data_IF_456801793247
#
_entry.id   IF_456801793247
#
_cell.length_a   1.000
_cell.length_b   1.000
_cell.length_c   1.000
_cell.angle_alpha   90.00
_cell.angle_beta   90.00
_cell.angle_gamma   90.00
#
_symmetry.space_group_name_H-M   'P 1'
#
loop_
_entity.id
_entity.type
_entity.pdbx_description
1 polymer ?
#
# COMPACT_ATOMS: atom_id res chain seq x y z
N UNK A 1 -14.49 -32.94 -1.88
CA UNK A 1 -14.46 -34.52 -2.52
C UNK A 1 -13.79 -34.56 -3.34
N UNK A 2 -12.63 -35.20 -3.62
CA UNK A 2 -11.70 -35.27 -4.57
C UNK A 2 -11.46 -36.68 -4.90
N UNK A 3 -12.37 -36.87 -6.36
CA UNK A 3 -11.90 -38.24 -6.64
C UNK A 3 -10.45 -38.27 -7.60
N UNK A 4 -9.78 -40.12 -7.19
CA UNK A 4 -8.88 -40.31 -7.74
C UNK A 4 -8.98 -41.28 -8.78
N UNK A 5 -8.47 -41.00 -10.33
CA UNK A 5 -8.43 -42.29 -10.91
C UNK A 5 -7.30 -42.31 -11.37
N UNK A 6 -6.58 -44.09 -11.25
CA UNK A 6 -6.01 -44.24 -11.51
C UNK A 6 -5.64 -45.70 -10.57
N UNK A 7 -5.49 -47.03 -11.35
CA UNK A 7 -5.71 -48.20 -10.28
C UNK A 7 -4.01 -48.12 -10.56
N UNK A 8 -3.93 -47.91 -9.18
CA UNK A 8 -2.46 -48.90 -8.54
C UNK A 8 -1.67 -48.48 -7.50
N UNK A 9 -2.71 -49.00 -6.05
CA UNK A 9 -1.56 -48.78 -4.96
C UNK A 9 -1.01 -49.85 -4.58
N UNK A 10 0.40 -49.40 -5.03
CA UNK A 10 1.65 -50.11 -4.53
C UNK A 10 2.78 -49.59 -3.92
N UNK A 11 2.90 -49.88 -2.06
CA UNK A 11 3.56 -49.22 -1.35
C UNK A 11 5.08 -49.77 -1.35
N UNK A 12 5.98 -48.89 -1.73
CA UNK A 12 7.65 -48.92 -1.31
C UNK A 12 8.23 -47.69 -1.34
N UNK A 13 8.78 -47.84 0.30
CA UNK A 13 9.79 -46.75 0.82
C UNK A 13 11.03 -47.79 0.43
N UNK A 14 12.23 -47.09 0.57
CA UNK A 14 12.67 -45.70 -0.42
C UNK A 14 13.85 -45.99 -1.14
N UNK A 15 14.65 -45.28 -2.03
CA UNK A 15 16.40 -44.97 -2.49
C UNK A 15 16.04 -44.33 -4.10
N UNK A 16 16.14 -42.89 -3.80
CA UNK A 16 16.99 -42.42 -4.41
C UNK A 16 17.09 -42.25 -6.23
N UNK A 17 16.92 -41.02 -6.45
CA UNK A 17 17.02 -40.70 -8.08
C UNK A 17 15.89 -39.83 -8.75
N UNK A 18 16.24 -38.23 -9.09
CA UNK A 18 15.77 -37.87 -10.09
C UNK A 18 14.40 -37.32 -10.40
N UNK A 19 13.55 -36.77 -10.62
CA UNK A 19 12.38 -35.86 -11.12
C UNK A 19 11.98 -34.34 -11.29
N UNK A 20 12.51 -33.83 -12.24
CA UNK A 20 12.27 -32.58 -12.68
C UNK A 20 11.08 -32.18 -12.04
N UNK A 21 11.02 -31.92 -11.12
CA UNK A 21 9.31 -30.68 -10.96
C UNK A 21 10.19 -29.10 -11.52
N UNK A 22 9.82 -29.46 -12.33
CA UNK A 22 9.36 -28.04 -13.15
C UNK A 22 9.22 -26.65 -11.99
N UNK A 23 9.86 -25.60 -12.27
CA UNK A 23 9.85 -24.48 -11.51
C UNK A 23 9.31 -23.65 -11.90
N UNK A 24 8.34 -23.05 -11.04
CA UNK A 24 7.67 -21.85 -11.26
C UNK A 24 8.36 -20.91 -10.59
N UNK A 25 9.71 -20.67 -11.02
CA UNK A 25 10.74 -20.02 -10.36
C UNK A 25 11.00 -18.69 -11.09
N UNK A 26 10.38 -17.77 -11.10
CA UNK A 26 9.59 -16.67 -12.66
C UNK A 26 8.79 -15.58 -11.74
N UNK A 27 8.21 -15.36 -10.66
CA UNK A 27 7.28 -14.65 -10.31
C UNK A 27 7.41 -13.53 -8.58
N UNK A 28 8.55 -13.89 -8.35
CA UNK A 28 8.95 -13.32 -6.86
C UNK A 28 9.76 -11.76 -7.04
N UNK A 29 10.43 -11.81 -8.12
CA UNK A 29 10.98 -10.92 -8.59
C UNK A 29 10.38 -9.62 -9.51
N UNK A 30 9.17 -10.34 -9.79
CA UNK A 30 8.33 -8.90 -10.39
C UNK A 30 7.26 -8.52 -10.23
N UNK A 31 6.47 -9.18 -8.79
CA UNK A 31 6.20 -8.86 -7.46
C UNK A 31 6.43 -7.71 -6.30
N UNK A 32 7.64 -7.95 -6.46
CA UNK A 32 8.79 -6.56 -5.91
C UNK A 32 8.99 -5.66 -6.50
N UNK A 33 8.85 -5.59 -8.09
CA UNK A 33 9.05 -4.72 -8.78
C UNK A 33 7.83 -3.68 -8.92
N UNK A 34 6.95 -4.52 -8.64
CA UNK A 34 5.48 -4.10 -9.35
C UNK A 34 5.34 -3.28 -8.14
N UNK A 35 5.17 -3.50 -6.80
CA UNK A 35 5.77 -2.64 -5.24
C UNK A 35 6.11 -1.28 -5.58
N UNK A 36 7.44 -1.85 -5.61
CA UNK A 36 7.93 -0.33 -5.65
C UNK A 36 7.53 0.30 -6.81
N UNK A 37 7.45 0.76 -8.28
CA UNK A 37 6.72 0.99 -8.93
C UNK A 37 5.25 1.52 -8.20
N UNK A 38 4.26 1.18 -7.82
CA UNK A 38 3.04 1.28 -6.93
C UNK A 38 3.22 2.06 -6.14
N UNK A 39 3.96 1.99 -5.07
CA UNK A 39 4.19 2.81 -4.05
C UNK A 39 4.92 3.76 -4.23
N UNK A 40 6.21 4.05 -5.72
CA UNK A 40 6.21 5.43 -5.91
C UNK A 40 5.54 6.12 -6.68
N UNK A 41 4.35 5.92 -7.07
CA UNK A 41 3.59 6.46 -8.10
C UNK A 41 2.34 6.87 -6.32
N UNK A 42 2.20 5.92 -5.40
CA UNK A 42 1.21 6.29 -4.31
C UNK A 42 2.41 7.20 -3.29
N UNK A 43 3.34 7.18 -3.03
CA UNK A 43 4.42 8.79 -2.50
C UNK A 43 3.96 10.24 -3.50
N UNK A 44 4.35 9.69 -4.21
CA UNK A 44 4.09 10.88 -5.65
C UNK A 44 2.65 11.78 -5.33
N UNK A 45 1.71 11.21 -5.28
CA UNK A 45 0.17 11.62 -5.30
C UNK A 45 -0.06 12.00 -3.50
N UNK A 46 0.70 11.58 -2.70
CA UNK A 46 0.90 12.14 -1.23
C UNK A 46 1.50 13.31 -1.20
N UNK A 47 2.34 13.06 -2.01
CA UNK A 47 3.27 14.33 -1.97
C UNK A 47 2.50 15.61 -2.72
N UNK A 48 1.75 15.57 -3.44
CA UNK A 48 0.60 16.32 -4.22
C UNK A 48 -0.12 16.67 -3.35
N UNK A 49 -0.33 16.17 -2.58
CA UNK A 49 -1.83 16.61 -1.82
C UNK A 49 -1.46 16.94 -0.34
N UNK A 50 -0.20 16.53 0.11
CA UNK A 50 0.53 17.82 1.46
C UNK A 50 0.75 18.97 0.71
N UNK A 51 1.22 19.30 -0.67
CA UNK A 51 1.45 20.86 -0.53
C UNK A 51 0.16 21.24 -0.90
N UNK A 52 -0.81 20.57 -1.47
CA UNK A 52 -2.15 21.00 -2.23
C UNK A 52 -2.64 21.53 -0.69
N UNK A 53 -2.35 20.55 0.42
CA UNK A 53 -3.13 21.01 2.03
C UNK A 53 -2.29 22.20 2.30
N UNK A 54 -1.37 22.64 2.19
CA UNK A 54 -0.38 23.55 2.84
C UNK A 54 -0.76 24.82 1.81
N UNK A 55 -0.81 24.48 0.53
CA UNK A 55 -0.91 25.88 -0.06
C UNK A 55 -2.41 26.46 0.16
N UNK A 56 -3.26 25.87 0.77
CA UNK A 56 -4.64 25.96 0.75
C UNK A 56 -4.87 26.56 2.26
N UNK A 57 -4.14 26.13 3.52
CA UNK A 57 -4.34 26.12 4.95
C UNK A 57 -2.75 25.38 5.90
N UNK A 58 -2.14 26.20 6.28
CA UNK A 58 -1.16 25.75 7.18
C UNK A 58 -1.43 24.47 8.45
N UNK A 59 -2.66 24.57 8.95
CA UNK A 59 -3.31 23.81 9.56
C UNK A 59 -3.59 22.37 8.83
N UNK A 60 -4.41 22.70 7.64
CA UNK A 60 -5.00 21.48 7.05
C UNK A 60 -3.58 20.59 6.39
N UNK A 61 -2.36 21.61 6.33
CA UNK A 61 -1.64 20.88 5.78
C UNK A 61 -0.61 20.19 6.68
N UNK A 62 -0.78 20.36 8.08
CA UNK A 62 0.01 20.17 9.01
C UNK A 62 -1.29 18.61 9.66
N UNK A 63 -2.23 18.61 9.30
CA UNK A 63 -2.84 17.65 9.65
C UNK A 63 -3.24 16.53 8.67
N UNK A 64 -2.78 17.08 7.23
CA UNK A 64 -2.38 16.04 6.36
C UNK A 64 -1.40 15.32 6.30
N UNK A 65 -0.12 16.11 6.50
CA UNK A 65 1.05 15.39 6.32
C UNK A 65 1.17 14.28 7.71
N UNK A 66 0.78 14.73 8.62
CA UNK A 66 0.07 13.61 10.29
C UNK A 66 -0.82 12.45 9.32
N UNK A 67 -1.21 12.58 8.79
CA UNK A 67 -2.32 11.26 8.59
C UNK A 67 -1.30 10.81 7.86
N UNK A 68 -1.37 10.98 6.48
CA UNK A 68 -0.09 10.27 5.59
C UNK A 68 0.65 9.43 6.16
N UNK A 69 1.81 10.65 7.02
CA UNK A 69 2.67 9.68 7.56
C UNK A 69 2.34 8.72 8.27
N UNK A 70 1.31 8.54 9.61
CA UNK A 70 0.41 7.98 10.03
C UNK A 70 -0.07 6.26 8.88
N UNK A 71 -0.02 6.39 7.62
CA UNK A 71 -0.21 5.22 7.22
C UNK A 71 0.74 4.90 6.52
N UNK A 72 1.84 5.83 5.64
CA UNK A 72 2.56 5.05 5.09
C UNK A 72 4.14 4.36 5.96
N UNK A 73 3.96 4.60 7.14
CA UNK A 73 4.97 3.87 8.09
C UNK A 73 4.72 2.43 7.72
N UNK A 74 3.32 2.40 8.05
CA UNK A 74 3.15 0.27 8.07
C UNK A 74 3.07 0.30 6.88
N UNK A 75 2.80 0.80 5.53
CA UNK A 75 2.81 0.86 4.62
C UNK A 75 4.23 0.07 4.04
N UNK A 76 4.87 1.26 4.09
CA UNK A 76 6.81 1.24 3.98
C UNK A 76 6.93 -0.08 4.32
N UNK A 77 6.68 -0.26 5.66
CA UNK A 77 7.33 -1.53 6.72
C UNK A 77 6.57 -3.08 5.64
N UNK A 78 5.56 -2.67 5.36
CA UNK A 78 4.65 -3.92 4.60
C UNK A 78 5.99 -4.33 3.47
N UNK A 79 5.73 -2.99 2.35
CA UNK A 79 6.70 -3.21 1.12
C UNK A 79 7.98 -4.00 1.22
N UNK A 80 8.48 -3.89 2.48
CA UNK A 80 10.01 -4.18 2.85
C UNK A 80 9.85 -5.31 3.48
N UNK A 81 8.96 -6.10 3.86
CA UNK A 81 8.54 -7.22 4.23
C UNK A 81 8.54 -8.13 2.59
N UNK A 82 7.96 -7.63 1.91
CA UNK A 82 7.21 -8.68 0.40
C UNK A 82 8.34 -8.18 -0.41
N UNK A 83 9.56 -7.34 -0.54
CA UNK A 83 10.83 -7.11 -0.93
C UNK A 83 11.87 -8.18 -0.67
N UNK A 84 11.66 -8.44 0.79
CA UNK A 84 12.68 -9.31 1.23
C UNK A 84 12.12 -11.01 0.95
N UNK A 85 10.80 -10.96 1.07
CA UNK A 85 10.07 -12.45 0.57
C UNK A 85 10.08 -12.50 -1.22
N UNK A 86 10.77 -11.51 -1.82
CA UNK A 86 10.33 -11.59 -3.46
C UNK A 86 12.26 -11.45 -3.91
N UNK A 87 13.02 -12.09 -2.94
CA UNK A 87 14.45 -12.36 -3.21
C UNK A 87 15.71 -10.95 -2.65
N UNK A 88 14.92 -9.63 -2.56
CA UNK A 88 15.71 -8.77 -2.53
C UNK A 88 16.61 -9.07 -1.00
N UNK A 89 18.08 -8.33 -0.69
CA UNK A 89 18.57 -8.55 0.19
C UNK A 89 18.44 -7.13 0.81
N UNK A 90 18.26 -7.14 3.08
CA UNK A 90 17.81 -6.20 3.35
C UNK A 90 18.55 -4.87 2.77
N UNK A 91 19.58 -5.11 2.67
CA UNK A 91 20.13 -4.02 2.17
C UNK A 91 19.30 -3.09 1.36
N UNK A 92 19.15 -4.02 -0.23
CA UNK A 92 18.97 -3.40 -1.23
C UNK A 92 17.13 -3.31 -1.11
N UNK A 93 16.54 -3.76 0.06
CA UNK A 93 14.97 -3.67 0.06
C UNK A 93 14.71 -2.73 0.70
N UNK A 94 15.79 -2.23 1.66
CA UNK A 94 15.91 -0.72 2.95
C UNK A 94 16.38 0.69 1.42
N UNK A 95 16.68 0.26 0.56
CA UNK A 95 17.15 1.41 -0.59
C UNK A 95 16.02 1.81 -1.52
N UNK A 96 15.87 0.68 -2.15
CA UNK A 96 14.09 0.71 -3.13
C UNK A 96 13.06 1.96 -1.86
N UNK A 97 12.94 1.30 -1.23
CA UNK A 97 11.89 1.09 -0.37
C UNK A 97 12.36 2.88 -0.09
N UNK A 98 13.19 3.98 0.31
CA UNK A 98 13.75 4.64 0.54
C UNK A 98 13.41 5.45 -0.76
N UNK A 99 13.90 5.21 -1.74
CA UNK A 99 14.15 5.87 -2.93
C UNK A 99 12.78 5.84 -3.63
N UNK A 100 11.88 4.98 -3.16
CA UNK A 100 10.17 4.99 -3.27
C UNK A 100 9.26 6.41 -2.65
N UNK A 101 9.83 6.38 -1.45
CA UNK A 101 9.19 7.43 -0.77
C UNK A 101 9.73 8.42 -0.96
N UNK A 102 11.08 9.03 -1.50
CA UNK A 102 11.26 10.45 -2.34
C UNK A 102 10.16 10.84 -3.34
N UNK A 103 9.75 9.38 -4.17
CA UNK A 103 8.19 10.27 -4.74
C UNK A 103 7.70 11.11 -4.19
N UNK A 104 7.57 11.11 -3.01
CA UNK A 104 6.59 11.92 -2.01
C UNK A 104 7.15 13.92 -2.12
N UNK A 105 8.48 13.63 -1.38
CA UNK A 105 9.46 14.61 -1.84
C UNK A 105 9.06 15.70 -3.64
N UNK A 106 9.15 15.02 -4.24
CA UNK A 106 9.03 15.33 -5.86
C UNK A 106 7.69 15.71 -5.94
N UNK A 107 6.56 14.93 -5.90
CA UNK A 107 5.06 15.30 -5.95
C UNK A 107 5.01 16.14 -4.94
N UNK A 108 5.34 16.64 -3.83
CA UNK A 108 5.15 17.92 -3.08
C UNK A 108 6.10 19.01 -4.31
N UNK A 109 7.29 19.05 -4.59
CA UNK A 109 8.09 20.33 -5.24
C UNK A 109 7.30 20.41 -6.68
N UNK A 110 6.68 19.21 -6.90
CA UNK A 110 6.03 19.44 -9.11
C UNK A 110 4.81 20.53 -8.29
N UNK A 111 4.10 19.71 -7.38
CA UNK A 111 3.14 20.32 -7.22
C UNK A 111 2.66 21.77 -6.62
N UNK A 112 3.72 22.32 -5.92
CA UNK A 112 4.05 23.70 -5.41
C UNK A 112 3.85 24.57 -5.97
N UNK A 113 5.14 23.68 -7.36
CA UNK A 113 5.31 25.28 -8.61
C UNK A 113 4.12 25.04 -9.82
N UNK A 114 3.70 23.61 -9.96
CA UNK A 114 2.69 23.56 -11.17
C UNK A 114 1.44 24.37 -10.44
N UNK A 115 1.38 23.78 -9.43
CA UNK A 115 -0.25 24.64 -8.86
C UNK A 115 -0.29 26.03 -8.40
N UNK A 116 0.75 26.88 -8.17
CA UNK A 116 1.09 27.66 -7.57
C UNK A 116 0.17 28.90 -8.55
N UNK A 117 0.34 28.98 -9.60
CA UNK A 117 -0.36 29.60 -10.49
C UNK A 117 -1.95 29.35 -11.22
N UNK A 118 -2.15 28.00 -10.44
CA UNK A 118 -3.29 27.51 -10.73
C UNK A 118 -4.59 26.67 -9.77
N UNK A 119 -4.40 28.19 -8.64
CA UNK A 119 -5.16 27.93 -7.32
C UNK A 119 -6.77 27.61 -7.70
N UNK A 120 -7.22 28.12 -8.68
CA UNK A 120 -8.51 27.82 -8.82
C UNK A 120 -9.23 26.13 -9.19
N UNK A 121 -7.44 25.60 -9.73
CA UNK A 121 -7.94 23.52 -9.85
C UNK A 121 -7.73 23.16 -8.65
N UNK A 122 -6.98 23.41 -7.30
CA UNK A 122 -6.67 22.82 -6.47
C UNK A 122 -8.03 22.59 -5.40
N UNK A 123 -9.10 22.51 -5.54
CA UNK A 123 -10.31 21.79 -5.19
C UNK A 123 -10.47 20.30 -6.47
N UNK A 124 -10.54 20.62 -7.33
CA UNK A 124 -10.74 19.24 -8.20
C UNK A 124 -9.74 18.70 -8.44
N UNK A 125 -8.24 18.95 -8.35
CA UNK A 125 -7.15 17.90 -7.94
C UNK A 125 -7.25 17.06 -6.89
N UNK A 126 -7.71 17.61 -5.35
CA UNK A 126 -7.80 17.02 -4.15
C UNK A 126 -9.33 16.29 -4.04
N UNK A 127 -9.93 16.67 -5.11
CA UNK A 127 -11.69 15.46 -4.75
C UNK A 127 -10.81 14.61 -5.91
N UNK A 128 -9.88 14.72 -6.97
CA UNK A 128 -9.59 13.40 -7.93
C UNK A 128 -8.86 12.69 -6.89
N UNK A 129 -8.11 13.33 -6.62
CA UNK A 129 -7.13 12.41 -5.25
C UNK A 129 -8.13 11.68 -4.11
N UNK A 130 -8.28 12.53 -3.58
CA UNK A 130 -9.57 11.76 -2.47
C UNK A 130 -10.62 10.59 -2.87
N UNK A 131 -10.69 10.79 -4.02
CA UNK A 131 -11.68 9.39 -5.04
C UNK A 131 -10.91 8.57 -4.92
N UNK A 132 -9.44 9.21 -5.59
CA UNK A 132 -8.80 7.18 -6.06
C UNK A 132 -7.79 6.81 -4.72
N UNK A 133 -8.02 7.51 -3.50
CA UNK A 133 -7.30 6.66 -2.54
C UNK A 133 -8.73 5.86 -1.70
N UNK A 134 -10.37 6.32 -1.64
CA UNK A 134 -11.68 5.89 -1.09
C UNK A 134 -11.57 4.24 -2.37
N UNK A 135 -11.24 4.66 -3.59
CA UNK A 135 -11.23 3.48 -4.86
C UNK A 135 -10.13 2.58 -4.11
N UNK A 136 -8.91 2.78 -4.25
CA UNK A 136 -7.82 1.79 -3.60
C UNK A 136 -8.41 1.56 -2.16
N UNK A 137 -8.65 2.00 -1.31
CA UNK A 137 -8.72 1.33 -0.04
C UNK A 137 -10.04 0.43 -0.13
N UNK A 138 -10.72 0.83 -0.78
CA UNK A 138 -12.34 -0.52 -0.90
C UNK A 138 -11.71 -1.38 -1.64
N UNK A 139 -11.06 -1.31 -2.97
CA UNK A 139 -10.57 -2.74 -3.61
C UNK A 139 -9.62 -3.46 -2.67
N UNK A 140 -8.90 -2.94 -1.94
CA UNK A 140 -7.93 -3.82 -1.14
C UNK A 140 -8.73 -4.20 -0.10
N UNK A 141 -9.87 -3.49 0.32
CA UNK A 141 -10.84 -4.02 1.50
C UNK A 141 -11.93 -5.11 1.09
N UNK A 142 -12.11 -5.08 -0.19
CA UNK A 142 -13.30 -5.84 -0.72
C UNK A 142 -12.75 -7.77 -1.27
N UNK A 143 -11.69 -8.19 -1.44
CA UNK A 143 -11.10 -9.43 -1.57
C UNK A 143 -11.07 -9.68 -0.46
N UNK A 144 -10.96 -8.84 0.81
CA UNK A 144 -10.30 -9.54 2.53
C UNK A 144 -11.62 -10.00 3.19
N UNK A 145 -12.80 -9.65 2.82
CA UNK A 145 -14.44 -9.76 3.10
C UNK A 145 -14.61 -11.29 2.24
N UNK A 146 -14.19 -11.22 1.29
CA UNK A 146 -14.30 -12.60 0.38
C UNK A 146 -13.88 -13.80 0.89
N UNK A 147 -13.10 -13.76 1.71
CA UNK A 147 -11.73 -14.85 1.85
C UNK A 147 -12.22 -15.34 3.20
N UNK A 148 -13.26 -16.11 3.97
CA UNK A 148 -13.61 -16.57 5.32
C UNK A 148 -13.36 -15.96 6.30
N UNK A 149 -13.72 -14.70 6.34
CA UNK A 149 -13.08 -14.07 7.79
C UNK A 149 -13.64 -14.49 8.68
N UNK A 150 -13.08 -14.31 9.90
CA UNK A 150 -14.14 -14.69 11.29
C UNK A 150 -15.05 -13.21 11.54
N UNK A 151 -16.01 -13.61 12.03
CA UNK A 151 -16.92 -12.36 12.49
C UNK A 151 -15.89 -11.06 13.49
N UNK A 152 -14.84 -12.17 14.38
CA UNK A 152 -13.86 -11.06 15.20
C UNK A 152 -12.85 -10.50 14.43
N UNK A 153 -12.34 -10.94 13.09
CA UNK A 153 -11.45 -9.99 12.29
C UNK A 153 -12.04 -8.79 11.89
N UNK A 154 -13.20 -9.25 11.40
CA UNK A 154 -14.06 -8.03 10.36
C UNK A 154 -14.60 -6.94 11.35
N UNK A 155 -14.84 -7.54 12.65
CA UNK A 155 -15.21 -6.62 13.64
C UNK A 155 -13.88 -5.74 14.66
N UNK A 156 -12.73 -6.23 14.22
CA UNK A 156 -11.03 -5.72 14.32
C UNK A 156 -10.85 -5.09 13.19
N UNK A 157 -11.09 -4.85 11.79
CA UNK A 157 -11.02 -4.10 10.81
C UNK A 157 -11.97 -2.83 11.07
N UNK A 158 -13.22 -3.00 11.29
CA UNK A 158 -14.28 -1.92 11.47
C UNK A 158 -13.24 -1.01 12.28
N UNK A 159 -13.29 -1.61 13.81
CA UNK A 159 -12.59 -0.78 15.08
C UNK A 159 -11.83 0.25 15.11
N UNK A 160 -10.50 -0.65 13.40
CA UNK A 160 -9.22 -0.18 13.56
C UNK A 160 -9.67 1.42 12.36
N UNK A 161 -10.84 1.16 11.36
CA UNK A 161 -11.37 2.15 10.47
C UNK A 161 -11.79 3.40 11.45
N UNK A 162 -12.89 2.90 12.26
CA UNK A 162 -13.60 4.16 13.13
C UNK A 162 -12.46 4.48 14.64
N UNK A 163 -11.33 3.70 14.70
CA UNK A 163 -10.69 4.71 15.54
C UNK A 163 -9.70 5.54 15.03
N UNK A 164 -9.46 5.74 13.49
CA UNK A 164 -8.57 6.23 12.26
C UNK A 164 -9.56 7.28 12.07
N UNK A 165 -11.01 7.27 11.92
CA UNK A 165 -11.61 8.18 11.58
C UNK A 165 -11.95 9.43 12.47
N UNK A 166 -11.49 8.84 13.87
CA UNK A 166 -12.10 9.38 15.12
C UNK A 166 -10.74 9.68 15.47
N UNK A 167 -9.36 9.32 15.11
CA UNK A 167 -8.32 10.30 15.25
C UNK A 167 -8.29 11.53 14.56
N UNK A 168 -8.51 11.55 13.26
CA UNK A 168 -8.81 12.46 11.70
C UNK A 168 -9.39 13.29 12.66
N UNK A 169 -10.92 13.08 13.28
CA UNK A 169 -11.86 14.11 13.51
C UNK A 169 -11.58 14.41 14.90
N UNK A 170 -10.71 14.14 15.50
CA UNK A 170 -10.05 14.77 17.01
C UNK A 170 -8.96 15.79 16.96
N UNK A 171 -8.52 15.22 16.36
CA UNK A 171 -7.32 16.21 15.59
C UNK A 171 -7.87 17.31 14.74
N UNK A 172 -8.39 17.13 13.67
CA UNK A 172 -9.28 18.41 13.52
C UNK A 172 -10.39 19.49 14.25
N UNK A 173 -10.61 18.69 15.49
CA UNK A 173 -11.58 19.74 16.22
C UNK A 173 -11.11 20.02 17.58
N UNK A 174 -9.65 19.90 17.66
CA UNK A 174 -8.64 20.27 18.87
C UNK A 174 -7.66 21.61 18.00
N UNK A 175 -7.37 21.68 17.12
CA UNK A 175 -6.59 22.54 15.85
C UNK A 175 -7.69 24.14 15.80
N UNK A 176 -9.06 24.15 16.07
CA UNK A 176 -9.66 25.13 15.48
C UNK A 176 -10.27 25.16 16.89
#
# INVERSE_FOLDING_TARGET
>A
WRHCHIDHCDGHLPDTVEGHGHGHSHNNNATGTLILVGDTIHNFVDGILIAAAFMTDIHLGIVTALAIAAHEIPQELGDFVILLHSGFKRSKALYYNIISSLGTVVGALLAYYALADMQEFLPYILVIAASSFIYIAVADLIPGLHHKVKLSETLQQISLIAAGTLFIYITHSTLH
#
